data_IF_590181542717
#
_entry.id   IF_590181542717
#
_cell.length_a   1.000
_cell.length_b   1.000
_cell.length_c   1.000
_cell.angle_alpha   90.00
_cell.angle_beta   90.00
_cell.angle_gamma   90.00
#
_symmetry.space_group_name_H-M   'P 1'
#
loop_
_entity.id
_entity.type
_entity.pdbx_description
1 polymer ?
#
# COMPACT_ATOMS: atom_id res chain seq x y z
N UNK A 1 -28.49 -18.41 31.09
CA UNK A 1 -27.87 -17.71 30.25
C UNK A 1 -27.50 -16.74 31.14
N UNK A 2 -26.87 -15.94 31.79
CA UNK A 2 -26.39 -14.88 32.48
C UNK A 2 -26.56 -13.87 31.22
N UNK A 3 -27.33 -12.60 31.16
CA UNK A 3 -27.32 -11.73 29.96
C UNK A 3 -26.46 -10.55 31.11
N UNK A 4 -25.83 -10.60 32.44
CA UNK A 4 -25.61 -9.44 32.63
C UNK A 4 -23.83 -9.39 32.39
N UNK A 5 -23.50 -11.14 32.61
CA UNK A 5 -22.56 -11.41 32.55
C UNK A 5 -21.77 -10.97 30.96
N UNK A 6 -22.42 -11.57 30.13
CA UNK A 6 -22.10 -11.56 28.69
C UNK A 6 -22.06 -10.28 28.45
N UNK A 7 -22.68 -9.18 29.08
CA UNK A 7 -23.11 -7.28 28.66
C UNK A 7 -21.36 -7.26 29.35
N UNK A 8 -21.23 -7.45 30.37
CA UNK A 8 -19.88 -6.86 30.62
C UNK A 8 -18.77 -7.10 30.42
N UNK A 9 -18.65 -8.68 29.73
CA UNK A 9 -17.81 -8.97 29.03
C UNK A 9 -17.25 -8.52 27.77
N UNK A 10 -18.76 -7.90 27.01
CA UNK A 10 -18.85 -7.37 25.86
C UNK A 10 -18.63 -5.99 26.40
N UNK A 11 -18.65 -5.09 27.09
CA UNK A 11 -18.42 -3.92 27.03
C UNK A 11 -16.60 -3.61 27.64
N UNK A 12 -16.35 -4.73 28.11
CA UNK A 12 -15.02 -4.98 28.43
C UNK A 12 -13.98 -5.36 27.53
N UNK A 13 -14.69 -6.56 26.22
CA UNK A 13 -14.14 -6.88 25.04
C UNK A 13 -13.91 -5.56 24.34
N UNK A 14 -15.01 -4.54 24.23
CA UNK A 14 -14.87 -3.17 23.17
C UNK A 14 -13.62 -2.41 24.08
N UNK A 15 -13.62 -2.25 25.51
CA UNK A 15 -12.49 -1.40 25.72
C UNK A 15 -11.37 -1.63 25.98
N UNK A 16 -10.87 -2.86 25.49
CA UNK A 16 -9.52 -3.56 25.83
C UNK A 16 -8.62 -3.11 24.44
N UNK A 17 -7.49 -2.91 24.79
CA UNK A 17 -6.41 -2.46 23.96
C UNK A 17 -6.12 -2.94 22.95
N UNK A 18 -6.63 -4.13 22.89
CA UNK A 18 -6.32 -4.86 21.30
C UNK A 18 -7.77 -4.43 20.53
N UNK A 19 -8.78 -4.34 21.21
CA UNK A 19 -10.11 -3.50 20.19
C UNK A 19 -9.82 -1.85 19.52
N UNK A 20 -8.85 -1.41 20.51
CA UNK A 20 -8.56 0.16 20.41
C UNK A 20 -7.22 0.13 19.47
N UNK A 21 -5.99 -0.94 19.02
CA UNK A 21 -5.16 -1.19 18.46
C UNK A 21 -5.84 -1.32 16.97
N UNK A 22 -6.39 -2.09 16.93
CA UNK A 22 -7.69 -2.65 15.42
C UNK A 22 -8.10 -1.22 14.77
N UNK A 23 -8.98 -0.64 16.11
CA UNK A 23 -10.28 0.98 15.74
C UNK A 23 -9.11 1.64 14.77
N UNK A 24 -7.91 1.91 15.90
CA UNK A 24 -7.03 2.65 15.32
C UNK A 24 -5.97 2.38 14.04
N UNK A 25 -5.90 1.11 13.29
CA UNK A 25 -5.40 0.77 12.42
C UNK A 25 -6.25 0.62 11.47
N UNK A 26 -7.96 0.52 11.63
CA UNK A 26 -8.92 0.91 10.65
C UNK A 26 -9.28 2.20 10.10
N UNK A 27 -9.10 3.02 11.27
CA UNK A 27 -8.91 4.36 11.09
C UNK A 27 -7.99 4.61 10.38
N UNK A 28 -7.01 4.75 10.56
CA UNK A 28 -5.73 4.69 9.39
C UNK A 28 -5.47 4.09 8.13
N UNK A 29 -6.24 3.37 7.98
CA UNK A 29 -6.46 2.38 6.80
C UNK A 29 -7.55 3.63 5.78
N UNK A 30 -8.61 3.80 6.64
CA UNK A 30 -9.72 4.53 6.16
C UNK A 30 -9.56 5.99 5.88
N UNK A 31 -8.28 6.75 6.28
CA UNK A 31 -7.84 7.91 5.86
C UNK A 31 -6.64 7.78 4.61
N UNK A 32 -6.20 6.48 4.69
CA UNK A 32 -4.66 6.57 3.92
C UNK A 32 -5.75 6.02 2.65
N UNK A 33 -6.59 5.45 2.11
CA UNK A 33 -7.57 4.48 0.99
C UNK A 33 -8.54 5.25 1.07
N UNK A 34 -9.90 5.78 2.22
CA UNK A 34 -11.10 6.30 1.65
C UNK A 34 -10.89 8.04 1.36
N UNK A 35 -10.26 8.62 2.33
CA UNK A 35 -10.49 9.87 2.19
C UNK A 35 -9.16 10.42 1.13
N UNK A 36 -8.09 10.36 0.86
CA UNK A 36 -7.31 10.77 0.20
C UNK A 36 -7.12 9.93 -0.92
N UNK A 37 -7.91 8.41 -1.15
CA UNK A 37 -7.66 7.74 -2.28
C UNK A 37 -6.44 8.10 -2.95
N UNK A 38 -5.92 8.04 -1.96
CA UNK A 38 -3.57 7.23 -2.39
C UNK A 38 -3.71 6.05 -2.94
N UNK A 39 -3.04 5.55 -3.87
CA UNK A 39 -2.51 4.48 -4.29
C UNK A 39 -1.73 3.55 -3.10
N UNK A 40 -1.80 2.47 -2.91
CA UNK A 40 -1.04 2.14 -1.57
C UNK A 40 0.75 2.59 -2.26
N UNK A 41 1.31 2.74 -1.07
CA UNK A 41 2.89 3.34 -1.33
C UNK A 41 3.75 2.33 -1.95
N UNK A 42 3.63 0.98 -2.35
CA UNK A 42 4.42 0.10 -2.92
C UNK A 42 3.65 0.47 -4.39
N UNK A 43 2.14 0.11 -4.66
CA UNK A 43 1.86 0.11 -6.35
C UNK A 43 2.12 1.63 -6.84
N UNK A 44 2.06 2.96 -5.99
CA UNK A 44 2.88 4.51 -6.53
C UNK A 44 4.34 4.00 -6.94
N UNK A 45 5.05 3.69 -5.94
CA UNK A 45 6.56 3.58 -6.19
C UNK A 45 6.68 3.10 -7.44
N UNK A 46 5.77 1.44 -8.11
CA UNK A 46 5.99 1.12 -8.66
C UNK A 46 5.51 1.51 -10.12
N UNK A 47 4.15 2.18 -10.11
CA UNK A 47 4.20 3.37 -11.30
C UNK A 47 5.22 3.89 -11.49
N UNK A 48 5.35 4.93 -10.84
CA UNK A 48 6.85 5.91 -10.58
C UNK A 48 7.83 5.54 -11.29
N UNK A 49 8.46 4.47 -10.91
CA UNK A 49 9.98 4.12 -11.28
C UNK A 49 9.83 3.34 -12.75
N UNK A 50 7.97 2.24 -13.19
CA UNK A 50 7.99 1.94 -14.28
C UNK A 50 8.04 2.79 -15.64
N UNK A 51 7.26 4.37 -14.75
CA UNK A 51 6.47 5.32 -15.99
C UNK A 51 8.14 6.22 -16.24
N UNK A 52 8.73 6.73 -15.46
CA UNK A 52 10.00 7.11 -15.55
C UNK A 52 10.98 6.22 -15.72
N UNK A 53 11.36 4.63 -15.47
CA UNK A 53 12.41 4.50 -16.57
C UNK A 53 11.93 4.51 -17.92
N UNK A 54 10.25 4.16 -18.35
CA UNK A 54 9.98 4.33 -19.53
C UNK A 54 10.29 5.87 -20.26
N UNK A 55 9.99 6.87 -19.56
CA UNK A 55 9.86 8.34 -19.96
C UNK A 55 11.68 9.02 -20.53
N UNK A 56 12.23 8.47 -19.11
CA UNK A 56 13.94 8.31 -19.50
C UNK A 56 14.44 7.42 -20.61
N UNK A 57 13.81 6.06 -20.69
CA UNK A 57 14.52 5.65 -21.79
C UNK A 57 14.26 6.23 -22.82
N UNK A 58 12.56 6.35 -23.71
CA UNK A 58 12.55 7.19 -25.08
C UNK A 58 12.73 8.99 -25.07
N UNK A 59 12.83 9.49 -23.94
CA UNK A 59 13.46 10.45 -24.09
C UNK A 59 15.29 10.84 -24.42
N UNK A 60 15.47 10.62 -23.20
CA UNK A 60 17.33 10.75 -23.01
C UNK A 60 17.94 10.09 -23.61
N UNK A 61 17.36 8.16 -23.97
CA UNK A 61 18.18 7.40 -23.89
C UNK A 61 17.88 7.43 -25.77
N UNK A 62 16.98 7.74 -25.89
CA UNK A 62 16.63 7.47 -27.48
C UNK A 62 16.12 6.09 -27.65
N UNK A 63 16.07 5.23 -26.65
CA UNK A 63 15.53 3.66 -26.80
C UNK A 63 14.28 3.53 -27.63
N UNK A 64 13.82 2.74 -28.71
CA UNK A 64 12.87 2.55 -29.17
C UNK A 64 11.86 2.15 -28.12
N UNK A 65 10.16 2.36 -28.21
CA UNK A 65 9.25 2.35 -27.27
C UNK A 65 9.41 0.58 -26.58
N UNK A 66 9.49 -0.29 -27.50
CA UNK A 66 9.59 -1.90 -26.62
C UNK A 66 10.79 -1.80 -25.92
N UNK A 67 11.54 -1.61 -25.79
CA UNK A 67 13.04 -1.50 -24.83
C UNK A 67 12.55 -0.35 -24.20
N UNK A 68 12.19 0.64 -24.24
CA UNK A 68 12.24 1.20 -22.93
C UNK A 68 10.98 1.33 -22.14
N UNK A 69 9.84 0.32 -22.78
CA UNK A 69 9.23 -0.43 -21.68
C UNK A 69 10.03 -1.74 -21.02
N UNK A 70 10.45 -2.40 -21.45
CA UNK A 70 11.32 -3.24 -20.92
C UNK A 70 12.53 -3.02 -19.86
N UNK A 71 13.02 -1.99 -19.89
CA UNK A 71 13.62 -1.06 -19.21
C UNK A 71 13.28 -0.48 -17.93
N UNK A 72 11.90 -0.10 -18.17
CA UNK A 72 10.58 0.67 -16.91
C UNK A 72 10.29 -0.97 -16.06
N UNK A 73 10.19 -2.13 -16.95
CA UNK A 73 9.67 -3.03 -15.90
C UNK A 73 10.80 -3.58 -15.56
N UNK A 74 12.09 -3.82 -16.20
CA UNK A 74 13.18 -4.39 -15.36
C UNK A 74 13.52 -3.34 -13.80
N UNK A 75 13.76 -1.90 -13.61
CA UNK A 75 13.74 -1.24 -13.02
C UNK A 75 12.64 -1.25 -11.74
N UNK A 76 11.39 -1.81 -12.37
CA UNK A 76 10.09 -1.81 -11.35
C UNK A 76 10.76 -3.29 -10.48
N UNK A 77 10.86 -4.11 -10.95
CA UNK A 77 11.54 -5.62 -10.46
C UNK A 77 12.99 -5.32 -9.29
N UNK A 78 13.94 -4.63 -9.92
CA UNK A 78 15.02 -4.11 -9.11
C UNK A 78 14.81 -3.62 -7.75
N UNK A 79 13.70 -2.60 -7.78
CA UNK A 79 12.71 -2.18 -6.87
C UNK A 79 12.37 -3.02 -5.92
N UNK A 80 11.11 -3.98 -6.32
CA UNK A 80 10.73 -5.31 -5.68
C UNK A 80 11.67 -5.89 -4.92
N UNK A 81 12.57 -6.45 -5.81
CA UNK A 81 13.65 -7.15 -4.89
C UNK A 81 14.27 -6.35 -4.13
N UNK A 82 14.96 -5.31 -3.97
CA UNK A 82 14.94 -4.27 -2.88
C UNK A 82 14.49 -3.99 -2.08
N UNK A 83 13.20 -4.41 -2.49
CA UNK A 83 11.91 -3.76 -1.05
C UNK A 83 11.66 -5.51 -0.35
N UNK A 84 12.23 -6.40 -0.76
CA UNK A 84 12.52 -7.68 0.21
C UNK A 84 11.74 -8.46 -0.44
N UNK A 85 11.13 -8.84 -2.02
CA UNK A 85 9.73 -8.94 -2.53
C UNK A 85 8.22 -9.41 -1.58
#
# INVERSE_FOLDING_TARGET
>A
MDFGVILDNSVTALLNAEALYLALAALGLNIHFGYTGLLNFGQVGFLTVGAYGLGVGVTYLELPFGVAVLLGLALSVLLALALGI
#
